data_IF_004948486282
#
_entry.id   IF_004948486282
#
_cell.length_a   1.000
_cell.length_b   1.000
_cell.length_c   1.000
_cell.angle_alpha   90.00
_cell.angle_beta   90.00
_cell.angle_gamma   90.00
#
_symmetry.space_group_name_H-M   'P 1'
#
loop_
_entity.id
_entity.type
_entity.pdbx_description
1 polymer ?
#
# COMPACT_ATOMS: atom_id res chain seq x y z
N UNK A 1 9.69 1.93 -7.25
CA UNK A 1 9.25 1.07 -8.54
C UNK A 1 9.84 1.45 -9.58
N UNK A 2 9.67 0.39 -10.69
CA UNK A 2 10.39 0.95 -11.97
C UNK A 2 10.31 0.09 -13.11
N UNK A 3 10.45 0.85 -14.52
CA UNK A 3 10.32 -0.44 -15.47
C UNK A 3 10.97 0.20 -16.89
N UNK A 4 11.78 -0.61 -17.63
CA UNK A 4 12.86 0.41 -18.98
C UNK A 4 12.34 1.40 -19.80
N UNK A 5 10.99 1.54 -19.89
CA UNK A 5 10.63 3.04 -20.01
C UNK A 5 9.78 3.95 -19.18
N UNK A 6 10.16 3.91 -18.33
CA UNK A 6 9.53 4.66 -16.91
C UNK A 6 10.34 5.33 -15.87
N UNK A 7 10.49 6.19 -15.71
CA UNK A 7 11.24 7.11 -14.50
C UNK A 7 11.11 6.69 -13.49
N UNK A 8 11.89 5.91 -12.46
CA UNK A 8 11.48 5.27 -11.22
C UNK A 8 11.23 6.00 -10.15
N UNK A 9 9.91 5.57 -9.63
CA UNK A 9 9.26 6.03 -8.72
C UNK A 9 9.89 5.89 -7.27
N UNK A 10 10.02 6.53 -6.25
CA UNK A 10 10.34 6.20 -5.04
C UNK A 10 9.06 6.64 -4.14
N UNK A 11 8.40 6.01 -2.93
CA UNK A 11 7.33 5.80 -2.25
C UNK A 11 7.70 6.86 -1.34
N UNK A 12 6.74 7.56 -0.43
CA UNK A 12 7.16 8.59 0.49
C UNK A 12 6.97 7.53 1.83
N UNK A 13 6.24 6.52 1.89
CA UNK A 13 6.25 6.02 3.00
C UNK A 13 7.37 4.80 3.25
N UNK A 14 7.85 4.63 4.20
CA UNK A 14 8.37 3.34 4.43
C UNK A 14 8.45 3.32 6.11
N UNK A 15 7.86 1.83 6.42
CA UNK A 15 8.10 1.31 8.35
C UNK A 15 8.96 0.38 8.51
N UNK A 16 9.38 -0.20 9.79
CA UNK A 16 9.93 -1.41 9.80
C UNK A 16 9.11 -2.64 9.91
N UNK A 17 7.97 -2.38 10.49
CA UNK A 17 6.80 -3.03 10.43
C UNK A 17 6.27 -3.94 9.26
N UNK A 18 6.78 -3.54 8.08
CA UNK A 18 6.85 -4.26 6.95
C UNK A 18 7.62 -5.16 6.55
N UNK A 19 9.06 -4.84 7.57
CA UNK A 19 10.09 -6.56 7.47
C UNK A 19 9.60 -7.38 8.18
N UNK A 20 8.68 -8.13 7.83
CA UNK A 20 8.23 -9.36 7.82
C UNK A 20 7.67 -10.30 6.52
N UNK A 21 7.48 -11.97 7.56
CA UNK A 21 7.31 -12.70 6.74
C UNK A 21 5.66 -13.22 5.77
N UNK A 22 6.14 -13.05 4.71
CA UNK A 22 4.85 -12.75 3.91
C UNK A 22 4.16 -11.32 3.32
N UNK A 23 5.06 -10.27 3.82
CA UNK A 23 4.42 -8.79 3.24
C UNK A 23 5.04 -8.87 1.77
N UNK A 24 5.85 -9.05 1.17
CA UNK A 24 6.12 -9.37 0.13
C UNK A 24 4.53 -10.24 -1.04
N UNK A 25 4.33 -10.76 -0.64
CA UNK A 25 3.15 -11.90 -1.41
C UNK A 25 2.05 -11.05 -1.12
N UNK A 26 2.06 -10.44 -0.33
CA UNK A 26 0.44 -8.92 -0.40
C UNK A 26 0.56 -8.44 -0.99
N UNK A 27 1.77 -7.65 -1.09
CA UNK A 27 2.48 -6.63 -2.24
C UNK A 27 2.01 -7.35 -3.84
N UNK A 28 2.13 -8.74 -3.39
CA UNK A 28 2.44 -9.24 -5.23
C UNK A 28 0.87 -9.45 -5.17
N UNK A 29 0.25 -9.82 -4.66
CA UNK A 29 -1.60 -9.79 -5.21
C UNK A 29 -2.11 -8.88 -5.07
N UNK A 30 -1.71 -8.19 -4.12
CA UNK A 30 -2.54 -6.29 -4.83
C UNK A 30 -1.71 -6.12 -5.65
N UNK A 31 -1.07 -5.88 -6.21
CA UNK A 31 -0.17 -5.60 -8.05
C UNK A 31 -0.71 -6.55 -8.60
N UNK A 32 -1.47 -7.75 -8.68
CA UNK A 32 -1.91 -8.19 -9.29
C UNK A 32 -3.37 -8.05 -9.57
N UNK A 33 -4.22 -7.43 -8.31
CA UNK A 33 -5.03 -7.19 -8.80
C UNK A 33 -5.95 -6.29 -9.16
N UNK A 34 -4.85 -5.34 -8.97
CA UNK A 34 -4.87 -4.12 -9.40
C UNK A 34 -4.28 -3.94 -10.72
N UNK A 35 -3.65 -4.71 -11.37
CA UNK A 35 -3.15 -4.68 -12.77
C UNK A 35 -4.46 -5.58 -14.02
N UNK A 36 -5.32 -6.47 -13.17
CA UNK A 36 -6.59 -6.54 -13.84
C UNK A 36 -7.78 -5.29 -14.29
N UNK A 37 -7.43 -3.72 -13.62
CA UNK A 37 -8.24 -2.67 -13.63
C UNK A 37 -7.15 -1.69 -14.31
N UNK A 38 -5.84 -1.45 -13.91
CA UNK A 38 -4.89 -0.73 -14.31
C UNK A 38 -3.66 -1.12 -14.87
N UNK A 39 -2.94 0.07 -15.51
CA UNK A 39 -1.89 -0.15 -16.50
C UNK A 39 -0.52 -0.54 -15.73
N UNK A 40 0.17 -1.64 -15.98
CA UNK A 40 1.21 -2.34 -15.72
C UNK A 40 2.11 -1.38 -14.32
N UNK A 41 2.37 -0.51 -14.91
CA UNK A 41 3.32 0.60 -14.17
C UNK A 41 2.02 0.98 -12.68
N UNK A 42 1.49 1.50 -13.28
CA UNK A 42 0.08 2.06 -12.42
C UNK A 42 -0.14 1.44 -11.45
N UNK A 43 -0.64 -0.21 -11.44
CA UNK A 43 -1.13 -1.19 -10.82
C UNK A 43 -0.05 -1.23 -10.06
N UNK A 44 0.93 -0.87 -10.03
CA UNK A 44 2.28 -1.46 -9.76
C UNK A 44 2.96 -0.26 -8.78
N UNK A 45 2.67 1.06 -8.71
CA UNK A 45 3.37 1.72 -8.00
C UNK A 45 2.20 2.30 -7.22
N UNK A 46 0.75 2.14 -7.10
CA UNK A 46 -0.29 2.42 -6.82
C UNK A 46 -0.51 1.39 -5.48
N UNK A 47 -0.33 -0.35 -5.84
CA UNK A 47 0.00 -1.15 -4.97
C UNK A 47 0.86 -1.36 -3.77
N UNK A 48 2.20 -0.47 -4.41
CA UNK A 48 3.29 -0.11 -3.44
C UNK A 48 2.53 0.49 -2.08
N UNK A 49 2.29 1.50 -3.00
CA UNK A 49 1.69 3.01 -2.12
C UNK A 49 0.57 2.70 -1.05
N UNK A 50 -0.20 1.79 -1.53
CA UNK A 50 -1.71 1.58 -0.33
C UNK A 50 -1.05 0.24 0.63
N UNK A 51 -0.03 -0.61 -0.16
CA UNK A 51 0.71 -1.56 1.47
C UNK A 51 0.95 -1.25 2.52
N UNK A 52 2.10 0.31 1.39
CA UNK A 52 2.90 0.95 2.98
C UNK A 52 1.89 1.66 3.71
N UNK A 53 0.84 2.11 3.29
CA UNK A 53 0.12 2.77 4.19
C UNK A 53 -0.83 1.98 4.87
N UNK A 54 -1.46 0.58 4.67
CA UNK A 54 -1.66 -0.15 5.52
C UNK A 54 -1.17 -0.32 6.37
N UNK A 55 0.12 -0.60 6.44
CA UNK A 55 1.17 -0.87 7.34
C UNK A 55 1.60 0.50 8.36
N UNK A 56 1.24 1.74 7.68
CA UNK A 56 1.53 2.60 8.40
C UNK A 56 0.37 2.95 9.95
N UNK A 57 -0.81 2.63 8.64
CA UNK A 57 -2.08 2.71 9.31
C UNK A 57 -2.19 1.52 10.75
N UNK A 58 -1.63 0.38 10.27
CA UNK A 58 -1.36 -0.34 11.57
C UNK A 58 -0.26 0.20 12.56
N UNK A 59 0.85 0.64 12.40
CA UNK A 59 1.49 1.01 13.10
C UNK A 59 0.67 2.48 14.21
N UNK A 60 0.27 3.18 13.47
CA UNK A 60 -0.17 3.96 14.26
C UNK A 60 -1.67 3.41 15.23
N UNK A 61 -2.49 2.51 14.29
CA UNK A 61 -3.84 1.91 15.31
C UNK A 61 -2.51 1.31 16.66
N UNK A 62 -1.62 0.71 16.46
CA UNK A 62 -0.75 -0.26 17.77
C UNK A 62 0.06 0.38 18.60
N UNK A 63 0.42 1.42 17.98
CA UNK A 63 1.87 2.21 18.58
C UNK A 63 2.98 1.50 18.50
N UNK A 64 2.61 0.30 17.48
CA UNK A 64 4.27 -0.23 17.54
C UNK A 64 4.45 -0.57 16.12
N UNK A 65 5.95 -0.71 15.96
CA UNK A 65 6.79 -0.67 14.65
C UNK A 65 7.13 -1.97 13.84
N UNK A 66 6.80 -2.69 14.88
CA UNK A 66 7.33 -4.51 14.95
C UNK A 66 6.42 -5.62 14.79
N UNK A 67 5.84 -6.75 14.65
CA UNK A 67 4.81 -7.50 14.60
C UNK A 67 4.63 -7.76 13.82
N UNK A 68 3.72 -6.93 12.88
CA UNK A 68 2.85 -6.54 12.15
C UNK A 68 3.03 -8.27 11.34
N UNK A 69 1.93 -8.70 11.05
CA UNK A 69 1.51 -9.72 10.29
C UNK A 69 0.59 -9.57 9.24
N UNK A 70 1.80 -10.20 7.78
CA UNK A 70 1.05 -10.30 6.64
C UNK A 70 -0.36 -9.90 6.26
N UNK A 71 -0.89 -10.76 6.69
CA UNK A 71 -2.20 -10.93 7.22
C UNK A 71 -3.14 -9.76 7.36
N UNK A 72 -2.91 -8.69 8.51
CA UNK A 72 -2.89 -7.53 9.12
C UNK A 72 -3.21 -6.46 8.29
N UNK A 73 -2.12 -6.33 6.82
CA UNK A 73 -1.53 -5.94 5.93
C UNK A 73 -2.77 -5.80 4.98
N UNK A 74 -3.11 -7.35 4.41
CA UNK A 74 -4.02 -7.54 3.93
C UNK A 74 -5.55 -7.09 4.49
N UNK A 75 -5.61 -7.37 5.43
CA UNK A 75 -7.04 -7.14 5.88
C UNK A 75 -7.58 -5.36 6.06
N UNK A 76 -6.30 -4.62 6.17
CA UNK A 76 -6.21 -2.96 6.30
C UNK A 76 -6.37 -2.59 4.52
N UNK A 77 -6.49 -3.20 3.47
CA UNK A 77 -6.39 -2.92 2.37
C UNK A 77 -7.52 -2.42 1.83
N UNK A 78 -8.85 -3.32 2.27
CA UNK A 78 -10.11 -2.67 1.84
C UNK A 78 -10.64 -1.05 2.38
N UNK A 79 -9.39 -1.04 3.86
CA UNK A 79 -9.76 0.72 4.61
C UNK A 79 -9.14 1.94 3.29
N UNK A 80 -7.63 1.29 3.50
CA UNK A 80 -7.08 1.98 2.94
C UNK A 80 -7.74 2.69 1.35
N UNK A 81 -8.19 1.68 0.79
CA UNK A 81 -8.70 2.19 -0.49
C UNK A 81 -10.22 2.78 -0.39
N UNK A 82 -10.98 2.52 0.26
CA UNK A 82 -11.90 3.33 1.04
C UNK A 82 -12.37 4.53 1.13
N UNK A 83 -10.21 4.64 1.73
CA UNK A 83 -10.03 6.18 2.01
C UNK A 83 -9.33 6.98 0.82
N UNK A 84 -8.77 6.35 0.44
CA UNK A 84 -8.50 7.01 -1.36
C UNK A 84 -9.52 7.50 -2.19
N UNK A 85 -10.37 6.71 -2.35
CA UNK A 85 -11.20 6.79 -2.67
C UNK A 85 -12.72 7.80 -2.09
N UNK A 86 -12.38 8.23 -1.09
CA UNK A 86 -13.32 9.18 -0.31
C UNK A 86 -12.95 10.37 -1.37
N UNK A 87 -14.05 11.59 -1.45
CA UNK A 87 -13.96 12.46 -1.66
C UNK A 87 -12.97 13.92 -1.31
N UNK A 88 -12.26 14.31 -1.48
CA UNK A 88 -11.22 15.34 -1.04
C UNK A 88 -11.79 16.34 0.13
N UNK A 89 -11.63 16.21 1.13
CA UNK A 89 -12.42 17.06 2.25
C UNK A 89 -12.03 18.35 2.66
N UNK A 90 -11.00 18.63 1.71
CA UNK A 90 -10.40 20.14 1.79
C UNK A 90 -11.02 20.80 0.86
N UNK A 91 -11.69 20.78 0.08
CA UNK A 91 -12.69 21.69 -0.48
C UNK A 91 -13.85 22.19 0.14
N UNK A 92 -14.55 21.78 0.96
CA UNK A 92 -15.22 21.95 1.68
C UNK A 92 -16.02 23.09 2.95
N UNK A 93 -14.71 23.68 3.37
CA UNK A 93 -14.31 24.90 4.20
C UNK A 93 -14.17 26.18 3.48
#
# INVERSE_FOLDING_TARGET
MGAPTELPRIGPIGTPALATGGAGDVLTGTIAGLACTLAPFTAAWTGVYVHAAAALEWARRTGADRGLLAHEVADLLPHVFAELAAPDRTLTD
#
